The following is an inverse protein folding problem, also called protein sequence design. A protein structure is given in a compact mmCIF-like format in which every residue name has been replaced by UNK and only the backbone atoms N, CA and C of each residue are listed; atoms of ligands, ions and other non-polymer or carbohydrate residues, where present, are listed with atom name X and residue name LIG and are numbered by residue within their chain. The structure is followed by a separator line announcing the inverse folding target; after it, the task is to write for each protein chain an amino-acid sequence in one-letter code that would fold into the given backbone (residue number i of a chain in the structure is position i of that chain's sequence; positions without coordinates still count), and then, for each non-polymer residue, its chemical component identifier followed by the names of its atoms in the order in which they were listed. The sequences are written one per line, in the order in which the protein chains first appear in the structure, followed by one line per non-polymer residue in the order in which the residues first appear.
data_IF_223701270403
#
_entry.id   IF_223701270403
#
_cell.length_a   1.000
_cell.length_b   1.000
_cell.length_c   1.000
_cell.angle_alpha   90.00
_cell.angle_beta   90.00
_cell.angle_gamma   90.00
#
_symmetry.space_group_name_H-M   'P 1'
#
loop_
_entity.id
_entity.type
_entity.pdbx_description
1 polymer ?
#
# COMPACT_ATOMS: atom_id res chain seq x y z
N UNK A 1 -48.49 0.27 -5.90
CA UNK A 1 -48.07 -0.68 -6.91
C UNK A 1 -47.71 0.80 -7.92
N UNK A 2 -46.35 0.78 -8.05
CA UNK A 2 -45.44 0.11 -9.08
C UNK A 2 -44.33 0.22 -8.71
N UNK A 3 -43.56 -0.85 -8.29
CA UNK A 3 -41.80 -0.75 -8.72
C UNK A 3 -40.93 0.71 -8.37
N UNK A 4 -40.19 0.48 -7.55
CA UNK A 4 -38.43 1.39 -7.33
C UNK A 4 -38.02 0.37 -8.34
N UNK A 5 -37.30 0.81 -9.66
CA UNK A 5 -36.58 0.48 -10.41
C UNK A 5 -35.10 1.03 -9.67
N UNK A 6 -34.49 -0.38 -8.70
CA UNK A 6 -33.17 -0.58 -8.90
C UNK A 6 -32.35 -0.84 -9.93
N UNK A 7 -31.74 0.57 -10.72
CA UNK A 7 -31.12 0.06 -11.41
C UNK A 7 -30.17 -0.40 -11.33
N UNK A 8 -29.74 -2.03 -11.42
CA UNK A 8 -28.44 -2.60 -11.58
C UNK A 8 -27.51 -2.24 -12.50
N UNK A 9 -26.44 -1.44 -12.22
CA UNK A 9 -25.43 -0.99 -12.99
C UNK A 9 -24.88 -2.19 -13.11
N UNK A 10 -24.32 -3.31 -13.84
CA UNK A 10 -23.56 -3.87 -13.95
C UNK A 10 -22.56 -3.37 -14.97
N UNK A 11 -21.47 -2.72 -14.21
CA UNK A 11 -20.09 -2.39 -14.20
C UNK A 11 -19.18 -3.36 -14.65
N UNK A 12 -18.65 -3.79 -15.58
CA UNK A 12 -17.79 -4.76 -15.87
C UNK A 12 -16.39 -3.66 -15.52
N UNK A 13 -15.82 -3.53 -14.28
CA UNK A 13 -14.87 -2.76 -14.45
C UNK A 13 -13.64 -4.09 -14.68
N UNK A 14 -12.71 -3.19 -15.45
CA UNK A 14 -11.12 -4.35 -15.82
C UNK A 14 -10.65 -4.07 -14.36
N UNK A 15 -11.05 -5.42 -13.99
CA UNK A 15 -9.21 -6.38 -12.84
C UNK A 15 -8.25 -5.42 -13.13
N UNK A 16 -7.65 -4.72 -12.55
CA UNK A 16 -6.16 -4.43 -12.50
C UNK A 16 -5.46 -5.48 -12.30
N UNK A 17 -5.14 -6.18 -13.80
CA UNK A 17 -4.40 -7.61 -13.73
C UNK A 17 -3.09 -7.56 -12.88
N UNK A 18 -2.72 -8.26 -12.58
CA UNK A 18 -1.24 -8.33 -11.84
C UNK A 18 -0.63 -9.13 -13.31
N UNK A 19 0.13 -8.27 -13.81
CA UNK A 19 0.74 -8.94 -14.54
C UNK A 19 2.50 -8.87 -14.82
N UNK A 20 3.27 -10.00 -15.49
CA UNK A 20 4.18 -10.56 -15.44
C UNK A 20 5.03 -9.32 -15.70
N UNK A 21 5.59 -9.07 -15.51
CA UNK A 21 6.58 -8.02 -15.61
C UNK A 21 7.77 -7.91 -15.05
N UNK A 22 9.12 -7.97 -16.19
CA UNK A 22 10.69 -7.48 -15.77
C UNK A 22 10.79 -6.00 -15.34
N UNK A 23 10.86 -5.54 -14.24
CA UNK A 23 11.67 -4.61 -13.80
C UNK A 23 12.79 -4.24 -14.33
N UNK A 24 14.02 -5.03 -13.80
CA UNK A 24 15.21 -5.14 -14.67
C UNK A 24 15.63 -6.22 -16.14
N UNK A 25 16.53 -6.10 -16.59
CA UNK A 25 16.55 -7.72 -17.24
C UNK A 25 17.24 -8.88 -16.48
N UNK A 26 18.24 -8.39 -15.46
CA UNK A 26 18.84 -9.33 -14.63
C UNK A 26 17.89 -9.70 -13.11
N UNK A 27 16.25 -9.12 -13.20
CA UNK A 27 15.97 -8.75 -12.60
C UNK A 27 14.86 -10.16 -12.36
N UNK A 28 13.92 -11.21 -11.25
CA UNK A 28 13.25 -12.17 -11.40
C UNK A 28 12.08 -11.03 -11.71
N UNK A 29 11.12 -11.82 -12.55
CA UNK A 29 9.78 -11.25 -13.13
C UNK A 29 9.12 -11.07 -11.53
N UNK A 30 8.78 -10.07 -11.34
CA UNK A 30 7.18 -10.13 -10.32
C UNK A 30 6.03 -10.08 -10.83
N UNK A 31 5.04 -10.49 -9.54
CA UNK A 31 3.26 -10.46 -10.39
C UNK A 31 3.08 -9.54 -9.72
N UNK A 32 4.01 -8.21 -9.61
CA UNK A 32 3.43 -6.85 -8.71
C UNK A 32 3.04 -6.07 -9.41
N UNK A 33 1.92 -4.79 -9.32
CA UNK A 33 1.79 -3.93 -9.68
C UNK A 33 2.48 -2.89 -9.72
N UNK A 34 2.18 -2.06 -10.98
CA UNK A 34 3.19 -0.74 -11.14
C UNK A 34 3.11 0.20 -10.30
N UNK A 35 3.95 1.25 -10.46
CA UNK A 35 3.66 2.33 -9.57
C UNK A 35 2.60 3.27 -9.70
N UNK A 36 2.65 3.46 -10.87
CA UNK A 36 1.21 4.23 -11.16
C UNK A 36 -0.12 3.65 -11.26
N UNK A 37 -0.20 2.52 -11.29
CA UNK A 37 -1.45 1.22 -10.48
C UNK A 37 -1.82 1.41 -9.16
N UNK A 38 -0.61 0.86 -8.35
CA UNK A 38 -0.53 1.33 -6.79
C UNK A 38 -1.18 2.89 -6.41
N UNK A 39 -0.51 3.62 -7.30
CA UNK A 39 -1.43 5.39 -6.79
C UNK A 39 -2.32 5.16 -7.53
N UNK A 40 -3.07 4.71 -8.72
CA UNK A 40 -4.05 4.73 -8.58
C UNK A 40 -5.12 4.30 -8.05
N UNK A 41 -4.87 3.05 -7.20
CA UNK A 41 -5.41 2.45 -6.34
C UNK A 41 -5.40 3.46 -4.86
N UNK A 42 -4.02 3.90 -5.12
CA UNK A 42 -4.38 4.58 -3.45
C UNK A 42 -5.29 5.95 -3.63
N UNK A 43 -5.69 6.68 -5.28
CA UNK A 43 -6.63 7.67 -5.41
C UNK A 43 -8.23 7.03 -5.25
N UNK A 44 -8.63 6.09 -4.84
CA UNK A 44 -9.76 5.26 -4.71
C UNK A 44 -9.66 4.71 -3.25
N UNK A 45 -8.75 4.03 -2.92
CA UNK A 45 -9.10 3.53 -1.36
C UNK A 45 -8.22 4.28 -0.07
N UNK A 46 -7.70 5.29 -0.30
CA UNK A 46 -6.40 5.27 0.14
C UNK A 46 -5.21 5.13 0.60
N UNK A 47 -4.35 5.92 0.89
CA UNK A 47 -3.01 5.61 1.19
C UNK A 47 -3.00 4.51 2.30
N UNK A 48 -3.95 4.89 3.72
CA UNK A 48 -4.12 4.11 4.97
C UNK A 48 -4.23 2.67 4.53
N UNK A 49 -3.67 1.52 4.82
CA UNK A 49 -3.99 -0.07 4.89
C UNK A 49 -5.13 -0.14 4.85
N UNK A 50 -5.59 -1.22 4.56
CA UNK A 50 -7.17 -1.85 4.72
C UNK A 50 -7.60 -1.75 6.45
N UNK A 51 -6.24 -2.52 6.99
CA UNK A 51 -6.34 -2.34 8.89
C UNK A 51 -6.44 -1.09 9.33
N UNK A 52 -5.77 -0.33 8.75
CA UNK A 52 -5.92 1.36 9.56
C UNK A 52 -7.18 1.79 9.16
N UNK A 53 -7.86 1.72 7.67
CA UNK A 53 -8.94 2.37 7.37
C UNK A 53 -10.31 2.17 8.31
N UNK A 54 -10.43 1.46 9.48
CA UNK A 54 -10.83 1.60 10.23
C UNK A 54 -10.64 2.43 11.30
N UNK A 55 -9.60 2.72 11.72
CA UNK A 55 -9.16 3.74 13.14
C UNK A 55 -9.51 5.26 11.95
N UNK A 56 -8.81 5.04 11.08
CA UNK A 56 -8.97 6.93 10.58
C UNK A 56 -9.71 7.41 9.41
N UNK A 57 -10.31 8.38 8.77
CA UNK A 57 -10.52 8.60 7.74
C UNK A 57 -9.95 8.10 7.02
N UNK A 58 -9.80 7.89 5.45
CA UNK A 58 -9.12 7.91 3.87
C UNK A 58 -8.20 9.45 3.80
N UNK A 59 -6.73 8.87 3.72
CA UNK A 59 -5.84 9.72 3.55
C UNK A 59 -5.20 9.07 1.87
N UNK A 60 -5.53 10.65 1.76
CA UNK A 60 -5.41 10.73 0.02
C UNK A 60 -4.01 12.05 -0.43
N UNK A 61 -2.98 11.64 -1.38
CA UNK A 61 -2.04 12.70 -1.62
C UNK A 61 -3.00 13.87 -2.57
N UNK A 62 -2.62 15.28 -1.82
CA UNK A 62 -2.89 16.70 -2.29
C UNK A 62 -2.30 16.95 -3.67
N UNK A 63 -1.18 16.43 -4.02
CA UNK A 63 -0.01 16.54 -5.18
C UNK A 63 0.82 15.56 -5.30
N UNK A 64 1.14 15.15 -6.66
CA UNK A 64 2.27 14.35 -7.19
C UNK A 64 3.08 15.50 -8.04
N UNK A 65 4.21 15.39 -7.26
CA UNK A 65 5.42 15.80 -8.21
C UNK A 65 6.36 14.71 -8.65
N UNK A 66 6.33 15.09 -10.17
CA UNK A 66 7.27 14.37 -10.81
C UNK A 66 8.56 15.03 -11.26
N UNK A 67 9.91 14.45 -11.21
CA UNK A 67 11.03 14.66 -11.53
C UNK A 67 11.55 14.58 -12.92
N UNK A 68 11.65 13.79 -13.66
CA UNK A 68 11.45 13.33 -15.22
C UNK A 68 10.69 12.83 -15.72
N UNK A 69 10.52 13.32 -17.16
CA UNK A 69 9.94 12.37 -17.98
C UNK A 69 8.09 12.54 -17.55
N UNK A 70 8.15 13.84 -17.25
CA UNK A 70 6.56 14.24 -17.12
C UNK A 70 5.69 15.07 -18.58
N UNK A 71 4.97 13.89 -18.45
CA UNK A 71 3.50 14.20 -19.59
C UNK A 71 2.28 14.13 -18.68
N UNK A 72 1.52 15.63 -19.24
CA UNK A 72 0.39 15.51 -18.35
C UNK A 72 -0.44 14.38 -18.35
N UNK A 73 -0.68 14.13 -19.56
CA UNK A 73 -1.91 13.55 -20.14
C UNK A 73 -1.69 12.09 -20.24
N UNK A 74 -0.10 11.32 -20.43
CA UNK A 74 -0.30 10.09 -19.37
C UNK A 74 -0.38 9.71 -18.16
N UNK A 75 0.02 11.06 -17.27
CA UNK A 75 -0.57 10.79 -16.22
C UNK A 75 -1.74 10.65 -15.83
N UNK A 76 -2.06 11.91 -16.25
CA UNK A 76 -3.92 11.50 -16.18
C UNK A 76 -4.47 10.47 -16.69
N UNK A 77 -4.13 9.99 -17.79
CA UNK A 77 -5.05 8.86 -18.04
C UNK A 77 -4.31 7.23 -17.08
N UNK A 78 -2.80 7.36 -16.47
CA UNK A 78 -2.59 6.90 -15.53
C UNK A 78 -2.71 6.66 -14.37
N UNK A 79 -3.61 7.94 -13.85
CA UNK A 79 -3.69 7.87 -12.84
C UNK A 79 -5.45 8.08 -12.34
N UNK A 80 -6.25 8.59 -13.27
CA UNK A 80 -7.14 8.79 -13.00
C UNK A 80 -8.66 8.37 -14.29
N UNK A 81 -8.28 8.70 -15.59
CA UNK A 81 -8.83 8.27 -16.51
C UNK A 81 -9.42 6.76 -16.57
N UNK A 82 -8.00 5.79 -16.17
CA UNK A 82 -8.30 4.61 -16.33
C UNK A 82 -9.78 4.14 -14.78
N UNK A 83 -9.65 5.27 -13.85
CA UNK A 83 -10.32 5.09 -12.72
C UNK A 83 -11.68 6.02 -12.48
N UNK A 84 -12.02 6.20 -13.55
CA UNK A 84 -12.90 7.86 -13.53
C UNK A 84 -14.12 7.07 -13.67
N UNK A 85 -14.71 5.84 -13.73
CA UNK A 85 -15.66 5.28 -13.56
C UNK A 85 -16.36 5.13 -12.03
N UNK A 86 -15.15 4.98 -11.51
CA UNK A 86 -15.33 5.49 -9.85
C UNK A 86 -15.79 6.88 -9.50
N UNK A 87 -16.84 7.23 -9.18
CA UNK A 87 -17.18 8.51 -8.55
C UNK A 87 -16.57 9.29 -7.30
N UNK A 88 -16.69 10.03 -7.16
CA UNK A 88 -15.96 11.03 -6.18
C UNK A 88 -14.47 11.17 -5.53
N UNK A 89 -13.73 10.82 -6.57
CA UNK A 89 -12.17 10.87 -6.67
C UNK A 89 -11.57 11.79 -6.39
N UNK A 90 -11.26 12.63 -4.93
CA UNK A 90 -9.82 13.14 -5.06
C UNK A 90 -9.28 14.11 -5.68
N UNK A 91 -9.16 15.48 -6.25
CA UNK A 91 -8.84 16.50 -7.26
C UNK A 91 -7.31 16.72 -7.17
N UNK A 92 -6.49 15.98 -7.51
CA UNK A 92 -5.00 16.64 -7.29
C UNK A 92 -4.61 17.21 -8.25
N UNK A 93 -3.33 18.31 -8.00
CA UNK A 93 -2.14 19.05 -8.61
C UNK A 93 -0.86 18.32 -8.79
N UNK A 94 -1.12 18.41 -10.15
CA UNK A 94 0.67 17.85 -10.58
C UNK A 94 1.56 19.07 -10.51
N UNK A 95 2.15 18.78 -10.20
CA UNK A 95 3.54 19.54 -10.27
C UNK A 95 4.80 19.11 -10.73
N UNK A 96 5.65 19.79 -11.93
CA UNK A 96 6.97 18.79 -12.58
C UNK A 96 7.99 19.69 -11.95
N UNK A 97 9.00 19.14 -11.54
CA UNK A 97 9.96 20.05 -10.92
C UNK A 97 11.35 19.23 -11.48
N UNK A 98 12.07 20.11 -12.24
CA UNK A 98 13.12 19.54 -13.03
C UNK A 98 14.03 18.97 -12.53
N UNK A 99 14.27 17.63 -12.26
CA UNK A 99 15.63 17.01 -12.04
C UNK A 99 16.12 15.95 -12.94
N UNK A 100 16.73 16.71 -13.86
CA UNK A 100 17.37 15.91 -15.26
C UNK A 100 18.67 15.20 -14.94
N UNK A 101 18.73 14.26 -14.62
CA UNK A 101 19.92 13.24 -14.31
C UNK A 101 19.59 11.88 -15.57
N UNK A 102 20.94 12.22 -16.77
CA UNK A 102 20.63 11.37 -18.09
C UNK A 102 21.51 10.11 -17.90
N UNK A 103 21.99 10.02 -16.66
CA UNK A 103 22.50 8.85 -16.52
C UNK A 103 22.36 7.98 -15.45
N UNK A 104 20.83 7.77 -15.36
CA UNK A 104 20.38 7.62 -14.05
C UNK A 104 21.19 5.45 -14.40
N UNK A 105 21.45 5.16 -13.27
CA UNK A 105 21.86 3.27 -13.81
C UNK A 105 21.03 2.46 -12.20
N UNK A 106 19.78 2.07 -12.55
CA UNK A 106 19.15 1.01 -11.89
C UNK A 106 20.00 0.64 -10.86
N UNK A 107 19.73 0.34 -9.30
CA UNK A 107 20.07 -0.37 -8.65
C UNK A 107 19.01 -1.34 -7.93
N UNK A 108 19.16 -2.51 -7.19
CA UNK A 108 18.71 -3.33 -6.86
C UNK A 108 18.38 -2.77 -5.15
N UNK A 109 19.51 -1.78 -4.97
CA UNK A 109 19.23 -0.95 -3.49
C UNK A 109 18.03 0.08 -3.14
N UNK A 110 17.48 -0.04 -2.02
CA UNK A 110 16.31 1.33 -1.62
C UNK A 110 16.51 1.65 -0.65
N UNK A 111 16.72 2.71 -0.71
CA UNK A 111 16.64 3.59 0.97
C UNK A 111 15.29 3.87 1.45
N UNK A 112 15.43 3.88 2.84
CA UNK A 112 14.14 4.33 3.84
C UNK A 112 14.49 4.86 4.87
N UNK A 113 14.20 6.12 5.01
CA UNK A 113 14.26 7.14 6.27
C UNK A 113 12.91 7.13 6.47
N UNK A 114 12.46 7.48 7.73
CA UNK A 114 11.34 8.09 8.19
C UNK A 114 11.89 9.23 9.15
N UNK A 115 11.05 10.12 9.45
CA UNK A 115 10.96 11.13 10.34
C UNK A 115 11.49 10.39 11.78
N UNK A 116 12.04 11.41 12.87
CA UNK A 116 12.39 10.56 13.98
C UNK A 116 13.03 9.29 14.04
N UNK A 117 13.52 8.57 13.15
CA UNK A 117 14.50 7.45 12.82
C UNK A 117 15.96 8.05 12.92
N UNK A 118 16.81 7.40 13.36
CA UNK A 118 18.17 7.63 14.09
C UNK A 118 19.01 7.50 12.87
N UNK A 119 18.43 6.58 11.84
CA UNK A 119 19.31 6.30 10.90
C UNK A 119 18.37 5.62 9.68
N UNK A 120 18.73 5.71 8.40
CA UNK A 120 18.05 5.68 7.43
C UNK A 120 18.60 3.87 7.19
N UNK A 121 17.25 2.97 6.88
CA UNK A 121 17.49 2.03 6.49
C UNK A 121 18.05 1.22 4.80
N UNK A 122 19.17 1.33 4.39
CA UNK A 122 19.26 0.19 3.21
C UNK A 122 19.04 -0.88 2.95
N UNK A 123 18.39 -1.43 2.20
CA UNK A 123 17.59 -2.66 1.55
C UNK A 123 18.26 -3.29 0.47
N UNK A 124 19.17 -4.60 0.51
CA UNK A 124 19.41 -5.06 -0.85
C UNK A 124 18.52 -5.88 -0.93
N UNK A 125 17.98 -6.14 -1.82
CA UNK A 125 17.05 -7.31 -2.85
C UNK A 125 15.69 -7.22 -1.50
N UNK A 126 15.52 -6.16 -1.11
CA UNK A 126 14.46 -6.25 0.13
C UNK A 126 14.57 -6.51 1.77
N UNK A 127 15.84 -6.85 1.32
CA UNK A 127 16.82 -6.90 2.91
C UNK A 127 17.59 -6.11 3.69
N UNK A 128 17.56 -5.57 4.68
CA UNK A 128 18.71 -5.00 5.30
C UNK A 128 19.93 -5.45 4.65
N UNK A 129 20.99 -4.23 4.41
CA UNK A 129 22.60 -4.42 3.94
C UNK A 129 23.51 -5.41 5.08
N UNK A 130 24.21 -6.47 4.32
CA UNK A 130 24.36 -7.27 5.46
C UNK A 130 23.40 -8.56 5.56
N UNK A 131 22.41 -8.38 5.51
CA UNK A 131 22.04 -9.80 5.89
C UNK A 131 22.03 -10.74 5.58
N UNK A 132 23.16 -11.53 5.98
CA UNK A 132 23.46 -13.14 6.01
C UNK A 132 22.39 -14.37 6.16
N UNK A 133 22.27 -15.27 5.35
CA UNK A 133 21.48 -16.25 5.81
C UNK A 133 22.56 -17.34 6.66
N UNK A 134 21.35 -17.55 7.53
CA UNK A 134 21.89 -18.24 8.65
C UNK A 134 22.64 -20.09 8.40
N UNK A 135 24.17 -20.19 8.36
CA UNK A 135 24.42 -21.39 8.16
C UNK A 135 23.76 -22.61 7.97
N UNK A 136 23.28 -22.71 9.08
CA UNK A 136 22.68 -23.95 9.67
C UNK A 136 20.79 -24.22 9.36
N UNK A 137 19.93 -23.03 8.76
CA UNK A 137 19.07 -23.60 8.26
C UNK A 137 18.69 -22.61 6.95
N UNK A 138 19.80 -21.68 6.56
CA UNK A 138 19.49 -21.24 5.27
C UNK A 138 18.66 -19.72 5.23
N UNK A 139 18.18 -19.53 6.59
CA UNK A 139 17.61 -18.63 6.62
C UNK A 139 17.71 -17.52 7.54
N UNK A 140 17.07 -16.14 6.36
CA UNK A 140 17.72 -14.55 7.17
C UNK A 140 17.26 -14.53 9.00
N UNK A 141 18.23 -13.85 9.46
CA UNK A 141 17.11 -13.46 11.27
C UNK A 141 16.33 -12.74 10.37
N UNK A 142 15.91 -12.66 11.27
CA UNK A 142 14.51 -11.52 12.52
C UNK A 142 14.98 -10.10 12.61
N UNK A 143 15.99 -10.13 12.68
CA UNK A 143 16.49 -8.34 13.07
C UNK A 143 17.05 -7.80 11.56
N UNK A 144 17.27 -8.91 10.48
CA UNK A 144 17.62 -7.61 8.94
C UNK A 144 16.35 -7.69 7.95
N UNK A 145 15.30 -7.49 8.76
CA UNK A 145 13.72 -7.25 8.19
C UNK A 145 13.50 -6.13 7.91
N UNK A 146 13.32 -5.54 7.26
CA UNK A 146 12.92 -4.00 7.22
C UNK A 146 12.06 -3.24 8.26
N UNK A 147 11.65 -2.34 8.90
CA UNK A 147 10.60 -1.96 9.55
C UNK A 147 9.19 -2.01 8.54
N UNK A 148 9.41 -1.67 7.49
CA UNK A 148 8.02 -1.27 6.52
C UNK A 148 8.07 -2.69 5.92
N UNK A 149 8.21 -4.21 6.67
CA UNK A 149 8.26 -5.47 6.21
C UNK A 149 6.22 -5.57 6.91
N UNK A 150 5.42 -6.31 6.03
CA UNK A 150 4.18 -6.62 6.75
C UNK A 150 4.26 -7.26 7.94
N UNK A 151 5.14 -7.56 8.51
CA UNK A 151 5.13 -8.56 9.60
C UNK A 151 5.58 -7.22 10.61
N UNK A 152 6.67 -6.41 10.50
CA UNK A 152 6.87 -5.30 11.28
C UNK A 152 5.66 -4.37 11.36
N UNK A 153 5.05 -3.89 10.32
CA UNK A 153 3.81 -3.02 10.55
C UNK A 153 2.76 -3.54 10.76
N UNK A 154 2.44 -4.80 11.07
CA UNK A 154 1.65 -5.80 11.61
C UNK A 154 2.07 -5.64 13.39
N UNK A 155 3.02 -5.82 13.93
CA UNK A 155 3.36 -5.64 15.20
C UNK A 155 3.25 -4.27 15.67
N UNK A 156 3.56 -3.24 15.38
CA UNK A 156 3.15 -1.70 15.24
C UNK A 156 2.01 -1.48 15.17
N UNK A 157 1.09 -2.45 14.81
CA UNK A 157 -0.22 -2.27 14.74
C UNK A 157 -0.65 -2.61 16.01
N UNK A 158 -0.44 -4.03 16.27
CA UNK A 158 -0.86 -4.43 17.58
C UNK A 158 -0.34 -4.20 18.94
N UNK A 159 0.63 -3.07 18.63
CA UNK A 159 1.07 -2.58 19.98
C UNK A 159 0.56 -1.19 19.74
N UNK A 160 -0.46 -0.45 18.87
CA UNK A 160 -0.72 0.72 19.14
C UNK A 160 -2.28 0.12 19.63
N UNK A 161 -2.96 -0.85 19.26
CA UNK A 161 -4.17 -1.16 19.39
C UNK A 161 -4.56 -1.42 20.99
N UNK A 162 -3.03 -1.59 21.63
CA UNK A 162 -3.19 -1.75 23.04
C UNK A 162 -3.48 -0.34 23.69
N UNK A 163 -2.60 0.58 23.13
CA UNK A 163 -2.67 1.65 23.44
C UNK A 163 -4.03 2.54 23.22
N UNK A 164 -5.03 2.51 22.02
CA UNK A 164 -5.94 2.81 22.04
C UNK A 164 -6.99 2.83 23.06
N UNK A 165 -7.72 3.29 23.86
CA UNK A 165 -8.65 3.45 24.63
C UNK A 165 -10.11 2.34 23.93
N UNK A 166 -10.72 1.84 24.55
CA UNK A 166 -11.66 0.63 24.19
C UNK A 166 -12.66 1.28 23.57
N UNK A 167 -12.92 2.83 24.23
CA UNK A 167 -14.19 3.29 23.41
C UNK A 167 -14.19 4.00 22.14
N UNK A 168 -12.62 3.88 21.80
CA UNK A 168 -12.38 4.97 20.20
C UNK A 168 -12.45 4.08 19.40
N UNK A 169 -11.73 2.73 19.78
CA UNK A 169 -11.89 0.97 19.03
C UNK A 169 -13.03 0.77 18.05
N UNK A 170 -13.29 0.47 16.98
CA UNK A 170 -14.44 -0.05 16.49
C UNK A 170 -14.88 -0.91 16.70
N UNK A 171 -16.30 -1.75 16.82
CA UNK A 171 -16.87 -2.54 17.25
C UNK A 171 -15.79 -4.08 16.11
N UNK A 172 -15.64 -3.94 15.02
CA UNK A 172 -15.38 -4.86 13.87
C UNK A 172 -13.75 -5.16 14.71
N UNK A 173 -13.25 -4.12 15.20
CA UNK A 173 -11.75 -4.32 15.75
C UNK A 173 -11.89 -4.98 17.60
N UNK A 174 -12.78 -4.15 18.05
CA UNK A 174 -12.79 -4.88 19.44
C UNK A 174 -11.79 -6.06 19.83
N UNK A 175 -12.42 -7.26 19.42
CA UNK A 175 -12.22 -8.27 19.22
C UNK A 175 -10.83 -8.55 19.37
N UNK A 176 -9.61 -7.80 18.32
CA UNK A 176 -8.28 -7.89 18.20
C UNK A 176 -7.60 -7.03 19.53
N UNK A 177 -8.44 -6.44 20.77
CA UNK A 177 -7.83 -5.34 21.37
C UNK A 177 -7.36 -6.44 22.57
N UNK A 178 -8.09 -7.77 23.15
CA UNK A 178 -7.97 -8.59 23.81
C UNK A 178 -6.72 -9.39 23.91
N UNK A 179 -5.35 -9.33 25.02
CA UNK A 179 -4.32 -9.90 24.83
C UNK A 179 -4.30 -11.28 24.59
N UNK A 180 -5.02 -11.28 25.48
CA UNK A 180 -4.87 -13.37 25.51
C UNK A 180 -5.83 -13.92 23.97
N UNK A 181 -6.48 -13.23 23.40
CA UNK A 181 -6.44 -13.54 21.65
C UNK A 181 -5.70 -13.23 20.73
N UNK A 182 -4.71 -12.00 20.88
CA UNK A 182 -4.09 -11.85 19.84
C UNK A 182 -2.86 -12.84 19.32
N UNK A 183 -2.51 -13.79 19.80
CA UNK A 183 -1.86 -15.04 19.22
C UNK A 183 -2.92 -15.81 18.60
N UNK A 184 -4.26 -15.58 18.90
CA UNK A 184 -4.81 -16.24 17.54
C UNK A 184 -5.50 -15.80 16.41
N UNK A 185 -5.11 -14.48 16.01
CA UNK A 185 -5.32 -14.06 15.41
C UNK A 185 -4.05 -13.30 13.70
N UNK A 186 -4.55 -13.54 12.65
CA UNK A 186 -3.56 -13.27 11.83
C UNK A 186 -3.84 -12.10 11.10
N UNK A 187 -2.61 -11.39 10.17
CA UNK A 187 -2.81 -10.27 9.26
C UNK A 187 -4.13 -10.34 8.59
N UNK A 188 -4.34 -11.65 7.99
CA UNK A 188 -5.26 -11.47 7.26
C UNK A 188 -6.39 -11.31 7.52
N UNK A 189 -6.98 -11.98 8.91
CA UNK A 189 -8.24 -11.94 9.64
C UNK A 189 -8.36 -10.43 9.92
N UNK A 190 -7.28 -9.85 10.49
CA UNK A 190 -7.65 -8.02 10.38
C UNK A 190 -7.98 -7.42 9.45
N UNK A 191 -7.02 -7.53 8.55
CA UNK A 191 -7.46 -6.98 6.77
C UNK A 191 -8.99 -7.52 6.28
N UNK A 192 -9.26 -8.32 6.48
CA UNK A 192 -10.73 -9.11 6.66
C UNK A 192 -11.41 -8.63 7.21
N UNK A 193 -11.83 -8.03 8.32
CA UNK A 193 -12.31 -6.97 9.00
C UNK A 193 -12.51 -5.53 8.34
N UNK A 194 -12.01 -5.36 7.65
CA UNK A 194 -12.60 -3.86 7.37
C UNK A 194 -13.59 -4.49 5.68
N UNK A 195 -14.55 -4.00 6.11
CA UNK A 195 -15.63 -4.20 4.87
C UNK A 195 -15.43 -2.96 4.11
N UNK A 196 -15.37 -1.90 4.36
CA UNK A 196 -15.38 -0.51 3.60
C UNK A 196 -14.37 -0.57 2.16
N UNK A 197 -13.16 -0.75 2.91
CA UNK A 197 -12.12 -1.04 2.12
C UNK A 197 -11.84 -2.14 1.38
N UNK A 198 -12.46 -3.23 1.78
CA UNK A 198 -12.53 -3.82 0.71
C UNK A 198 -13.92 -3.86 -0.76
N UNK A 199 -14.46 -3.26 0.03
CA UNK A 199 -15.69 -2.62 -0.83
C UNK A 199 -15.26 -1.75 -1.78
N UNK A 200 -14.33 -1.26 -1.71
CA UNK A 200 -13.46 -0.09 -2.62
C UNK A 200 -12.29 -0.62 -3.39
N UNK A 201 -12.05 -1.73 -2.73
CA UNK A 201 -10.50 -2.64 -3.46
C UNK A 201 -11.08 -3.49 -4.16
N UNK A 202 -12.02 -3.73 -4.55
CA UNK A 202 -12.69 -4.34 -5.57
C UNK A 202 -12.73 -4.35 -6.79
N UNK A 203 -12.66 -2.58 -7.01
CA UNK A 203 -12.68 -1.92 -8.03
C UNK A 203 -11.13 -1.94 -8.71
#
# INVERSE_FOLDING_TARGET
MTRNQTSDCNIEVSKMKDGFRRGRVDSEPTLSMTCSDKIAQWNVVGLQSAIISELISPIYLSSITVGDMFYLEDLNRALYERIQDITNLPHESYLSEGLLDKDLIPSNIATIWIKGSESAEVLVSGRKQGATKSKKNGLHLFKTRSSVTKLSLFQDLESLLVQIPKSLVPQNLIKFTNQDLRKAFTYNMLKLASKNYKLLNKH
#
